data_IF_974255961876
#
_entry.id   IF_974255961876
#
_cell.length_a   1.000
_cell.length_b   1.000
_cell.length_c   1.000
_cell.angle_alpha   90.00
_cell.angle_beta   90.00
_cell.angle_gamma   90.00
#
_symmetry.space_group_name_H-M   'P 1'
#
loop_
_entity.id
_entity.type
_entity.pdbx_description
1 polymer ?
#
# COMPACT_ATOMS: atom_id res chain seq x y z
N UNK A 1 -33.11 5.25 19.79
CA UNK A 1 -33.16 5.35 17.69
C UNK A 1 -31.79 6.21 17.22
N UNK A 2 -30.95 5.53 16.83
CA UNK A 2 -29.61 6.57 15.95
C UNK A 2 -29.32 5.45 15.20
N UNK A 3 -30.05 6.38 13.75
CA UNK A 3 -29.67 5.50 12.52
C UNK A 3 -28.22 6.30 12.22
N UNK A 4 -26.82 5.32 12.08
CA UNK A 4 -25.93 5.46 11.88
C UNK A 4 -25.50 5.20 10.35
N UNK A 5 -25.41 5.94 9.38
CA UNK A 5 -25.20 5.82 7.91
C UNK A 5 -23.79 4.88 7.33
N UNK A 6 -24.14 3.32 7.03
CA UNK A 6 -23.18 2.49 7.07
C UNK A 6 -23.26 2.54 5.30
N UNK A 7 -21.70 3.08 4.94
CA UNK A 7 -21.29 3.21 3.72
C UNK A 7 -20.96 2.16 3.17
N UNK A 8 -21.31 1.48 2.26
CA UNK A 8 -20.66 0.25 1.42
C UNK A 8 -20.29 0.76 0.14
N UNK A 9 -19.02 0.74 -0.14
CA UNK A 9 -18.29 0.33 -1.44
C UNK A 9 -18.50 -0.76 -1.72
N UNK A 10 -19.69 -0.87 -2.75
CA UNK A 10 -19.99 -2.28 -3.24
C UNK A 10 -20.09 -1.87 -4.97
N UNK A 11 -19.23 -1.89 -6.14
CA UNK A 11 -19.05 -1.65 -7.66
C UNK A 11 -20.56 -2.62 -8.26
N UNK A 12 -21.28 -1.25 -8.36
CA UNK A 12 -22.39 -1.55 -9.41
C UNK A 12 -21.77 -2.17 -10.67
N UNK A 13 -22.79 -3.35 -11.03
CA UNK A 13 -22.68 -4.60 -12.56
C UNK A 13 -23.41 -3.64 -12.98
N UNK A 14 -22.75 -3.26 -14.40
CA UNK A 14 -23.88 -2.72 -15.38
C UNK A 14 -24.26 -4.03 -16.46
N UNK A 15 -25.73 -4.95 -15.96
CA UNK A 15 -26.13 -5.65 -17.18
C UNK A 15 -26.09 -4.55 -18.63
N UNK A 16 -25.87 -4.98 -19.47
CA UNK A 16 -25.98 -4.74 -21.11
C UNK A 16 -25.69 -6.12 -21.60
N UNK A 17 -26.28 -7.13 -22.13
CA UNK A 17 -26.78 -7.99 -23.51
C UNK A 17 -26.18 -7.03 -24.76
N UNK A 18 -26.17 -8.41 -25.63
CA UNK A 18 -25.23 -8.36 -26.63
C UNK A 18 -26.19 -7.67 -27.76
N UNK A 19 -26.03 -6.91 -28.63
CA UNK A 19 -25.91 -7.14 -30.39
C UNK A 19 -24.21 -6.32 -30.82
N UNK A 20 -24.63 -7.50 -32.14
CA UNK A 20 -23.95 -7.37 -33.02
C UNK A 20 -23.24 -5.81 -34.12
N UNK A 21 -22.32 -6.07 -34.25
CA UNK A 21 -21.25 -6.79 -35.50
C UNK A 21 -20.88 -4.78 -36.12
N UNK A 22 -19.75 -5.04 -36.44
CA UNK A 22 -18.80 -4.39 -37.38
C UNK A 22 -19.09 -2.98 -37.74
N UNK A 23 -17.61 -2.67 -37.23
CA UNK A 23 -16.80 -1.82 -38.50
C UNK A 23 -15.73 -1.84 -38.06
N UNK A 24 -14.96 -3.01 -38.89
CA UNK A 24 -12.77 -2.59 -38.63
C UNK A 24 -12.49 -1.30 -38.93
N UNK A 25 -11.20 -1.24 -38.31
CA UNK A 25 -10.20 -0.26 -39.02
C UNK A 25 -10.30 1.08 -39.71
N UNK A 26 -10.84 2.30 -38.76
CA UNK A 26 -10.49 3.35 -38.67
C UNK A 26 -10.54 4.23 -37.61
N UNK A 27 -9.31 4.69 -36.91
CA UNK A 27 -9.26 5.67 -36.17
C UNK A 27 -8.71 5.67 -35.19
N UNK A 28 -7.15 5.56 -34.59
CA UNK A 28 -6.86 5.82 -33.59
C UNK A 28 -6.43 7.27 -34.00
N UNK A 29 -6.66 7.92 -34.87
CA UNK A 29 -6.17 9.25 -34.73
C UNK A 29 -7.67 10.49 -34.67
N UNK A 30 -9.05 9.31 -34.67
CA UNK A 30 -10.08 10.39 -34.48
C UNK A 30 -10.15 10.52 -32.97
N UNK A 31 -9.92 9.31 -32.68
CA UNK A 31 -9.86 9.29 -30.89
C UNK A 31 -9.04 10.40 -30.55
N UNK A 32 -8.06 10.27 -30.68
CA UNK A 32 -7.55 11.68 -30.25
C UNK A 32 -8.18 12.76 -30.47
N UNK A 33 -8.76 13.22 -31.70
CA UNK A 33 -9.06 14.81 -31.78
C UNK A 33 -10.73 14.58 -31.39
N UNK A 34 -11.12 13.44 -31.15
CA UNK A 34 -12.71 13.59 -30.25
C UNK A 34 -12.14 13.66 -28.80
N UNK A 35 -10.81 13.19 -27.84
CA UNK A 35 -10.58 13.69 -26.95
C UNK A 35 -10.29 15.09 -26.72
N UNK A 36 -9.73 16.03 -28.04
CA UNK A 36 -9.67 17.48 -27.96
C UNK A 36 -11.23 18.02 -28.10
N UNK A 37 -11.91 17.51 -29.07
CA UNK A 37 -13.89 17.52 -29.31
C UNK A 37 -14.73 17.33 -27.80
N UNK A 38 -14.12 16.50 -27.33
CA UNK A 38 -15.08 16.28 -26.02
C UNK A 38 -14.57 17.18 -24.63
N UNK A 39 -13.96 17.66 -24.85
CA UNK A 39 -13.74 18.58 -23.46
C UNK A 39 -14.62 20.04 -23.73
N UNK A 40 -15.48 20.26 -24.94
CA UNK A 40 -16.41 21.61 -25.03
C UNK A 40 -17.65 20.93 -24.65
N UNK A 41 -17.70 19.83 -24.44
CA UNK A 41 -19.38 18.86 -23.97
C UNK A 41 -19.83 18.99 -22.83
N UNK A 42 -18.78 18.98 -21.44
CA UNK A 42 -18.93 18.62 -20.08
C UNK A 42 -18.49 20.07 -19.12
N UNK A 43 -19.36 21.26 -20.07
CA UNK A 43 -19.98 22.17 -19.53
C UNK A 43 -21.51 21.90 -18.86
N UNK A 44 -22.11 21.48 -17.70
CA UNK A 44 -22.67 22.01 -16.38
C UNK A 44 -23.00 20.58 -15.75
N UNK A 45 -21.52 20.71 -14.70
CA UNK A 45 -22.78 20.68 -12.85
C UNK A 45 -21.20 21.60 -12.41
N UNK A 46 -21.60 22.50 -11.94
CA UNK A 46 -20.76 23.66 -11.20
C UNK A 46 -20.75 23.66 -9.80
N UNK A 47 -19.70 22.73 -8.90
CA UNK A 47 -19.41 22.84 -7.99
C UNK A 47 -19.63 24.12 -7.17
N UNK A 48 -21.08 24.76 -6.10
CA UNK A 48 -20.81 25.71 -5.32
C UNK A 48 -19.74 26.29 -3.88
N UNK A 49 -18.70 25.72 -4.53
CA UNK A 49 -17.37 25.89 -3.37
C UNK A 49 -16.28 26.47 -4.27
N UNK A 50 -16.32 27.68 -4.44
CA UNK A 50 -14.73 28.69 -4.42
C UNK A 50 -14.97 29.87 -5.51
N UNK A 51 -15.97 30.40 -5.09
CA UNK A 51 -16.33 31.80 -5.80
C UNK A 51 -15.95 32.83 -4.78
N UNK A 52 -14.59 33.17 -4.35
CA UNK A 52 -14.23 34.32 -4.01
C UNK A 52 -12.92 35.12 -4.40
N UNK A 53 -12.67 35.35 -5.38
CA UNK A 53 -11.80 36.64 -5.81
C UNK A 53 -10.79 35.65 -6.55
N UNK A 54 -10.70 35.69 -7.59
CA UNK A 54 -10.19 36.31 -9.05
C UNK A 54 -10.33 36.84 -10.20
N UNK A 55 -10.87 37.74 -10.58
CA UNK A 55 -10.80 38.35 -11.63
C UNK A 55 -9.86 38.03 -12.64
N UNK A 56 -9.84 38.15 -13.89
CA UNK A 56 -9.35 38.19 -15.60
C UNK A 56 -7.89 37.71 -15.16
N UNK A 57 -8.30 35.83 -15.46
CA UNK A 57 -7.12 34.74 -15.70
C UNK A 57 -7.75 33.87 -16.82
N UNK A 58 -7.35 34.14 -18.05
CA UNK A 58 -7.52 32.96 -18.80
C UNK A 58 -7.57 31.43 -18.05
N UNK A 59 -8.06 30.44 -17.94
CA UNK A 59 -7.89 29.27 -16.87
C UNK A 59 -7.43 28.65 -18.20
N UNK A 60 -6.06 27.89 -18.27
CA UNK A 60 -5.44 26.96 -18.90
C UNK A 60 -6.09 26.16 -18.36
N UNK A 61 -6.49 24.98 -19.47
CA UNK A 61 -7.37 23.73 -19.33
C UNK A 61 -6.27 22.64 -18.63
N UNK A 62 -6.72 22.14 -17.29
CA UNK A 62 -6.27 21.36 -16.29
C UNK A 62 -5.06 20.06 -16.49
N UNK A 63 -4.86 19.94 -18.38
CA UNK A 63 -4.80 19.03 -19.52
C UNK A 63 -2.82 19.19 -18.96
N UNK A 64 -2.72 20.61 -19.17
CA UNK A 64 -1.41 21.34 -18.75
C UNK A 64 -0.61 21.15 -17.63
N UNK A 65 -1.59 21.00 -16.40
CA UNK A 65 -0.62 21.16 -15.26
C UNK A 65 0.37 19.53 -15.02
N UNK A 66 1.24 20.20 -13.94
CA UNK A 66 1.98 18.76 -13.81
C UNK A 66 1.31 17.96 -12.86
N UNK A 67 1.34 16.81 -12.80
CA UNK A 67 0.74 15.57 -12.30
C UNK A 67 1.25 15.26 -11.10
N UNK A 68 0.01 15.09 -10.09
CA UNK A 68 0.79 15.13 -9.01
C UNK A 68 -0.39 13.62 -8.04
N UNK A 69 0.06 12.35 -7.80
CA UNK A 69 -1.16 12.05 -7.28
C UNK A 69 -1.19 12.21 -5.82
N UNK A 70 -2.20 12.28 -5.02
CA UNK A 70 -2.62 12.41 -4.10
C UNK A 70 -3.61 11.46 -3.34
N UNK A 71 -3.78 11.10 -2.59
CA UNK A 71 -4.23 10.28 -1.59
C UNK A 71 -4.82 10.38 -0.30
N UNK A 72 -5.93 10.91 0.06
CA UNK A 72 -6.55 11.41 1.45
C UNK A 72 -7.49 9.67 2.15
N UNK A 73 -6.49 9.64 3.18
CA UNK A 73 -7.39 8.53 4.19
C UNK A 73 -7.42 9.44 5.11
N UNK A 74 -8.22 8.32 6.51
CA UNK A 74 -8.49 8.89 8.23
C UNK A 74 -7.82 7.83 8.75
N UNK A 75 -7.60 8.20 10.06
CA UNK A 75 -7.91 6.85 11.40
C UNK A 75 -8.87 6.92 12.34
N UNK A 76 -9.82 6.43 12.85
CA UNK A 76 -9.92 6.90 13.87
C UNK A 76 -9.26 6.19 15.21
N UNK A 77 -9.60 6.98 16.44
CA UNK A 77 -9.02 7.06 17.52
C UNK A 77 -9.33 5.97 18.27
N UNK A 78 -9.73 4.68 17.89
CA UNK A 78 -10.33 3.24 18.63
C UNK A 78 -8.74 2.96 19.52
N UNK A 79 -7.72 2.68 19.15
CA UNK A 79 -7.01 1.96 19.90
C UNK A 79 -5.69 2.77 20.42
N UNK A 80 -5.33 2.40 21.66
CA UNK A 80 -4.99 3.36 22.79
C UNK A 80 -2.91 2.97 21.64
N UNK A 81 -1.81 4.32 21.44
CA UNK A 81 -0.61 3.88 20.50
C UNK A 81 -0.61 3.72 19.54
N UNK A 82 -1.91 3.65 18.74
CA UNK A 82 -2.17 3.64 17.31
C UNK A 82 -1.42 4.62 16.41
N UNK A 83 -1.75 5.85 16.78
CA UNK A 83 -1.18 7.24 15.88
C UNK A 83 0.01 7.25 15.56
N UNK A 84 0.87 6.51 17.29
CA UNK A 84 2.26 6.84 17.71
C UNK A 84 2.88 5.54 17.07
N UNK A 85 2.67 4.62 16.87
CA UNK A 85 2.86 3.45 16.04
C UNK A 85 3.18 3.90 14.35
N UNK A 86 1.97 4.57 14.04
CA UNK A 86 2.05 5.29 12.36
C UNK A 86 3.37 6.26 12.77
N UNK A 87 3.12 7.06 13.41
CA UNK A 87 4.38 8.14 13.52
C UNK A 87 5.70 7.85 13.37
N UNK A 88 6.05 6.34 14.30
CA UNK A 88 7.12 5.89 14.16
C UNK A 88 7.80 5.13 12.61
N UNK A 89 6.46 4.25 11.99
CA UNK A 89 6.38 3.71 10.50
C UNK A 89 6.90 4.85 9.88
N UNK A 90 6.32 6.28 9.77
CA UNK A 90 6.24 7.57 8.74
C UNK A 90 7.79 7.92 8.88
N UNK A 91 8.23 8.05 9.93
CA UNK A 91 9.67 8.61 10.00
C UNK A 91 10.20 7.80 9.81
N UNK A 92 10.33 6.96 9.77
CA UNK A 92 11.84 5.30 9.81
C UNK A 92 12.11 5.42 8.36
N UNK A 93 10.95 5.50 7.38
CA UNK A 93 11.30 5.95 6.05
C UNK A 93 12.14 7.12 5.55
N UNK A 94 11.99 8.04 5.87
CA UNK A 94 12.25 8.98 5.84
C UNK A 94 14.07 9.29 6.58
N UNK A 95 14.39 8.04 7.30
CA UNK A 95 15.80 8.01 8.13
C UNK A 95 17.18 7.24 7.06
N UNK A 96 16.96 7.19 5.81
CA UNK A 96 18.05 6.60 5.33
C UNK A 96 18.88 7.36 4.80
N UNK A 97 19.37 8.67 4.97
CA UNK A 97 20.58 9.20 4.39
C UNK A 97 21.24 9.66 5.82
N UNK A 98 22.39 8.78 6.07
CA UNK A 98 23.90 8.64 6.87
C UNK A 98 23.72 8.29 8.82
N UNK A 99 23.24 6.88 8.46
CA UNK A 99 23.56 6.03 9.38
C UNK A 99 23.22 6.28 11.21
N UNK A 100 22.38 7.51 11.30
CA UNK A 100 21.72 7.37 12.76
C UNK A 100 20.37 8.36 12.34
N UNK A 101 19.41 6.74 12.74
CA UNK A 101 17.49 6.87 12.41
C UNK A 101 17.14 7.94 13.33
N UNK A 102 16.99 8.82 12.83
CA UNK A 102 16.25 10.14 13.77
C UNK A 102 14.90 9.72 13.04
N UNK A 103 13.89 9.69 13.64
CA UNK A 103 12.39 9.70 13.69
C UNK A 103 12.14 10.83 13.64
N UNK A 104 12.50 12.03 12.53
CA UNK A 104 12.22 13.24 12.50
C UNK A 104 11.37 13.34 11.10
N UNK A 105 10.41 14.15 11.71
CA UNK A 105 9.41 14.63 10.34
C UNK A 105 9.85 16.70 10.42
N UNK A 106 8.71 17.45 9.57
CA UNK A 106 8.86 18.79 9.95
C UNK A 106 7.58 18.73 9.49
N UNK A 107 7.50 20.33 10.28
CA UNK A 107 6.27 21.19 9.96
C UNK A 107 5.90 22.41 9.46
N UNK A 108 4.70 23.37 9.82
CA UNK A 108 5.40 24.79 9.48
C UNK A 108 5.97 25.44 9.90
N UNK A 109 6.22 25.49 11.00
CA UNK A 109 7.70 26.12 11.38
C UNK A 109 9.14 25.10 11.66
N UNK A 110 8.55 24.32 11.98
CA UNK A 110 9.86 23.00 12.54
C UNK A 110 10.51 22.12 11.49
N UNK A 111 11.53 22.60 11.23
CA UNK A 111 12.44 21.34 10.21
C UNK A 111 12.57 20.26 11.07
N UNK A 112 12.74 19.99 11.94
CA UNK A 112 12.69 18.66 12.84
C UNK A 112 11.82 18.51 14.05
N UNK A 113 11.25 17.20 13.75
CA UNK A 113 10.33 17.38 15.01
C UNK A 113 10.16 15.73 15.25
N UNK A 114 9.97 14.86 16.55
CA UNK A 114 9.28 13.55 16.54
C UNK A 114 7.69 13.11 16.13
N UNK A 115 7.43 13.12 15.11
CA UNK A 115 6.19 12.60 14.37
C UNK A 115 5.54 11.66 15.47
N UNK A 116 6.35 10.70 15.90
CA UNK A 116 5.51 9.80 17.01
C UNK A 116 4.76 10.18 17.65
N UNK A 117 5.92 11.00 18.97
CA UNK A 117 5.20 11.67 20.23
C UNK A 117 4.11 12.32 19.84
N UNK A 118 4.47 13.41 18.73
CA UNK A 118 3.42 14.43 18.34
C UNK A 118 2.17 13.75 17.74
N UNK A 119 1.63 12.73 17.14
CA UNK A 119 0.58 11.68 16.88
C UNK A 119 0.24 10.76 17.97
N UNK A 120 1.13 10.37 19.04
CA UNK A 120 0.33 10.20 20.51
C UNK A 120 0.01 11.16 21.76
N UNK A 121 0.34 12.65 21.45
CA UNK A 121 -0.04 13.75 21.98
C UNK A 121 -1.63 14.10 21.35
N UNK A 122 -1.78 13.84 20.16
CA UNK A 122 -3.15 14.57 19.76
C UNK A 122 -4.02 13.28 19.92
N UNK A 123 -3.65 11.65 19.98
CA UNK A 123 -4.26 10.67 20.14
C UNK A 123 -4.97 10.77 21.73
N UNK A 124 -3.95 11.15 22.79
CA UNK A 124 -4.24 11.29 24.30
C UNK A 124 -5.33 12.40 24.44
N UNK A 125 -5.21 13.33 23.97
CA UNK A 125 -5.75 14.53 23.67
C UNK A 125 -7.31 14.05 23.74
N UNK A 126 -7.61 12.75 22.96
CA UNK A 126 -8.98 12.49 22.60
C UNK A 126 -9.63 12.89 21.14
N UNK A 127 -8.58 13.09 20.42
CA UNK A 127 -9.06 13.92 18.96
C UNK A 127 -9.77 12.22 18.07
N UNK A 128 -10.65 12.48 17.64
CA UNK A 128 -11.78 11.75 17.28
C UNK A 128 -10.83 10.79 16.19
N UNK A 129 -9.97 11.67 14.85
CA UNK A 129 -9.61 11.28 13.53
C UNK A 129 -8.17 11.94 13.62
N UNK A 130 -7.56 11.29 12.88
CA UNK A 130 -6.03 11.50 12.66
C UNK A 130 -6.26 11.11 11.08
N UNK A 131 -6.35 13.13 9.98
CA UNK A 131 -6.23 12.30 8.61
C UNK A 131 -4.86 12.00 8.54
N UNK A 132 -4.69 11.75 6.81
CA UNK A 132 -3.10 11.19 6.65
C UNK A 132 -3.77 11.53 4.81
N UNK A 133 -2.51 12.05 4.50
CA UNK A 133 -1.96 12.40 3.33
C UNK A 133 -0.90 11.85 2.19
N UNK A 134 -1.00 11.41 1.32
CA UNK A 134 0.35 11.19 0.53
C UNK A 134 0.41 12.10 -0.91
N UNK A 135 1.23 12.81 -0.61
CA UNK A 135 1.40 13.93 -2.27
C UNK A 135 2.87 13.22 -2.69
N UNK A 136 2.49 12.67 -3.72
CA UNK A 136 3.56 12.56 -4.68
C UNK A 136 3.49 13.52 -6.52
N UNK A 137 4.23 14.12 -6.57
CA UNK A 137 4.42 14.60 -7.65
C UNK A 137 5.44 13.68 -8.61
N UNK A 138 4.94 13.77 -9.75
CA UNK A 138 5.09 13.05 -11.21
C UNK A 138 7.14 13.22 -11.26
N UNK A 139 7.45 14.73 -10.95
CA UNK A 139 8.92 15.01 -11.01
C UNK A 139 8.99 15.54 -9.71
N UNK A 140 8.94 14.99 -8.24
CA UNK A 140 9.09 15.30 -7.45
C UNK A 140 10.67 15.21 -7.00
N UNK A 141 11.58 14.69 -7.99
CA UNK A 141 13.09 15.29 -7.89
C UNK A 141 13.55 16.43 -7.91
N UNK A 142 12.38 17.23 -9.11
CA UNK A 142 12.86 18.62 -9.53
C UNK A 142 11.98 19.25 -8.17
N UNK A 143 11.99 18.74 -7.29
CA UNK A 143 10.47 20.15 -6.53
C UNK A 143 11.73 19.70 -4.59
N UNK A 144 11.34 21.39 -4.47
CA UNK A 144 11.68 21.09 -2.51
C UNK A 144 10.52 20.55 -2.25
N UNK A 145 10.77 19.04 -1.38
CA UNK A 145 9.33 18.83 -1.10
C UNK A 145 8.57 19.27 -0.01
N UNK A 146 9.54 19.58 0.70
CA UNK A 146 9.64 20.47 2.11
C UNK A 146 8.45 21.58 1.69
N UNK A 147 9.43 22.61 0.94
CA UNK A 147 8.51 23.86 0.35
C UNK A 147 7.07 23.62 0.22
N UNK A 148 7.10 22.54 -1.00
CA UNK A 148 5.95 22.15 -1.49
C UNK A 148 5.03 21.65 -0.67
N UNK A 149 5.20 21.01 0.06
CA UNK A 149 4.22 20.42 1.51
C UNK A 149 3.71 21.56 1.93
N UNK A 150 4.84 22.38 2.11
CA UNK A 150 4.37 23.62 3.22
C UNK A 150 3.54 24.63 2.51
N UNK A 151 3.40 24.62 1.55
CA UNK A 151 2.43 25.50 0.58
C UNK A 151 1.13 24.62 -0.07
N UNK A 152 1.30 23.66 0.31
CA UNK A 152 -0.01 22.72 0.05
C UNK A 152 -0.78 22.95 1.43
N UNK A 153 -0.17 23.29 2.74
CA UNK A 153 -0.67 23.11 3.58
C UNK A 153 -1.41 24.37 3.83
N UNK A 154 -0.63 25.11 3.62
CA UNK A 154 -0.98 26.72 3.40
C UNK A 154 -2.34 26.77 2.92
N UNK A 155 -2.45 26.64 1.84
CA UNK A 155 -3.58 26.44 0.91
C UNK A 155 -4.71 25.82 0.88
N UNK A 156 -4.70 24.76 2.01
CA UNK A 156 -5.19 24.03 2.80
C UNK A 156 -6.24 24.69 3.44
N UNK A 157 -5.25 25.23 4.56
CA UNK A 157 -6.14 26.06 5.61
C UNK A 157 -6.74 27.14 4.87
N UNK A 158 -6.16 27.71 3.49
CA UNK A 158 -6.92 29.12 3.46
C UNK A 158 -8.43 27.76 2.18
N UNK A 159 -8.03 27.08 1.63
CA UNK A 159 -9.41 26.34 1.66
C UNK A 159 -10.28 26.15 2.55
N UNK A 160 -10.08 25.71 3.99
CA UNK A 160 -10.80 25.42 4.55
C UNK A 160 -10.98 26.38 5.72
N UNK A 161 -10.81 27.66 5.60
CA UNK A 161 -10.74 28.67 6.32
C UNK A 161 -10.35 28.44 7.80
N UNK A 162 -9.63 27.62 7.93
CA UNK A 162 -8.61 27.54 9.24
C UNK A 162 -7.60 26.85 9.53
N UNK A 163 -6.65 27.34 10.57
CA UNK A 163 -5.58 26.65 10.65
C UNK A 163 -5.74 25.12 11.03
N UNK A 164 -4.67 24.63 10.32
CA UNK A 164 -4.33 23.04 10.19
C UNK A 164 -3.01 22.75 11.34
N UNK A 165 -2.80 21.92 12.66
CA UNK A 165 -2.15 21.19 13.24
C UNK A 165 -1.72 19.84 12.41
N UNK A 166 -0.32 19.90 11.62
CA UNK A 166 0.09 18.80 10.78
C UNK A 166 1.51 18.38 11.41
N UNK A 167 2.11 17.39 10.46
CA UNK A 167 3.12 16.99 10.69
C UNK A 167 3.44 16.56 9.13
N UNK A 168 4.76 16.34 8.81
CA UNK A 168 4.80 15.31 7.98
C UNK A 168 6.36 14.75 7.70
N UNK A 169 6.86 13.92 7.08
CA UNK A 169 7.90 13.22 6.96
C UNK A 169 8.03 12.81 4.48
N UNK A 170 9.28 12.74 4.97
CA UNK A 170 9.62 12.48 3.08
C UNK A 170 10.03 10.87 3.39
N UNK A 171 9.66 10.47 1.92
CA UNK A 171 9.92 8.82 1.60
C UNK A 171 10.62 9.32 0.40
N UNK A 172 11.55 9.37 0.26
CA UNK A 172 12.94 9.78 -0.82
C UNK A 172 13.43 8.41 -1.45
N UNK A 173 13.62 7.27 -0.65
CA UNK A 173 14.15 5.53 -1.31
C UNK A 173 13.12 4.94 -1.70
N UNK A 174 12.36 5.74 -3.12
CA UNK A 174 11.28 4.82 -3.31
C UNK A 174 11.03 5.09 -4.91
N UNK A 175 10.98 4.74 -5.77
CA UNK A 175 10.73 4.78 -7.04
C UNK A 175 9.94 6.29 -7.43
N UNK A 176 9.13 6.72 -6.37
CA UNK A 176 8.27 7.67 -6.59
C UNK A 176 8.60 8.87 -5.23
N UNK A 177 9.24 9.15 -5.07
CA UNK A 177 9.58 9.80 -4.31
C UNK A 177 7.96 10.74 -3.43
N UNK A 178 7.83 11.14 -2.35
CA UNK A 178 6.55 11.07 -1.80
C UNK A 178 6.44 12.02 -0.70
N UNK A 179 5.34 12.45 0.01
CA UNK A 179 5.34 13.54 1.12
C UNK A 179 4.53 12.72 1.89
N UNK A 180 4.48 12.25 3.47
CA UNK A 180 3.20 11.71 4.24
C UNK A 180 3.08 12.95 4.68
N UNK A 181 2.01 13.24 5.26
CA UNK A 181 1.51 14.28 5.92
C UNK A 181 0.44 13.95 6.91
N UNK A 182 0.53 13.97 8.25
CA UNK A 182 -0.30 13.71 9.43
C UNK A 182 -1.39 15.18 9.47
N UNK A 183 -2.39 15.08 9.40
CA UNK A 183 -3.46 16.07 9.76
C UNK A 183 -4.39 15.74 10.84
N UNK A 184 -4.24 16.79 12.07
CA UNK A 184 -4.56 16.71 13.32
C UNK A 184 -6.21 16.73 12.30
N UNK A 185 -7.14 16.22 13.52
CA UNK A 185 -8.57 15.93 13.08
C UNK A 185 -9.77 16.95 13.53
N UNK A 186 -8.70 17.94 14.19
CA UNK A 186 -9.38 19.25 14.88
C UNK A 186 -8.95 20.20 14.13
N UNK A 187 -10.13 21.79 14.21
CA UNK A 187 -9.48 23.17 13.86
C UNK A 187 -9.00 23.97 14.68
N UNK A 188 -8.58 24.78 14.60
CA UNK A 188 -8.15 26.12 15.17
C UNK A 188 -9.05 25.93 16.47
N UNK A 189 -9.96 26.34 16.67
CA UNK A 189 -10.98 26.08 18.00
C UNK A 189 -11.40 25.03 18.60
N UNK A 190 -10.75 23.35 17.94
CA UNK A 190 -10.72 22.65 18.23
C UNK A 190 -12.18 22.15 18.45
N UNK A 191 -12.73 22.18 17.35
CA UNK A 191 -14.03 21.60 16.94
C UNK A 191 -13.72 20.31 16.00
N UNK A 192 -14.32 19.35 15.54
CA UNK A 192 -14.22 18.28 14.45
C UNK A 192 -13.74 18.54 13.05
N UNK A 193 -12.37 18.74 12.61
CA UNK A 193 -12.05 18.68 11.27
C UNK A 193 -12.76 18.02 10.14
N UNK A 194 -13.65 18.80 9.26
CA UNK A 194 -14.87 18.27 8.39
C UNK A 194 -13.88 18.42 6.76
N UNK A 195 -13.52 17.44 6.28
CA UNK A 195 -13.25 17.74 4.98
C UNK A 195 -14.23 16.91 3.95
N UNK A 196 -14.65 18.04 2.80
CA UNK A 196 -15.68 17.90 1.69
C UNK A 196 -15.57 16.78 0.96
N UNK A 197 -16.52 15.61 0.52
CA UNK A 197 -15.91 14.39 -0.22
C UNK A 197 -15.12 14.92 -1.62
N UNK A 198 -15.95 16.12 -2.07
CA UNK A 198 -15.19 16.76 -3.31
C UNK A 198 -13.74 17.12 -3.03
N UNK A 199 -13.80 17.69 -2.05
CA UNK A 199 -12.08 18.51 -2.19
C UNK A 199 -11.39 16.99 -1.59
N UNK A 200 -11.53 16.01 -1.17
CA UNK A 200 -10.62 14.99 -1.09
C UNK A 200 -10.50 14.72 -2.14
N UNK A 201 -11.35 14.33 -3.00
CA UNK A 201 -11.37 13.69 -4.33
C UNK A 201 -10.81 14.59 -5.59
N UNK A 202 -10.89 15.52 -5.42
CA UNK A 202 -10.36 16.66 -6.41
C UNK A 202 -9.58 17.83 -5.75
N UNK A 203 -10.52 18.51 -5.14
CA UNK A 203 -10.21 19.72 -4.69
C UNK A 203 -8.66 19.42 -4.03
N UNK A 204 -7.84 19.01 -3.14
CA UNK A 204 -7.09 18.79 -2.55
C UNK A 204 -5.74 18.55 -3.30
N UNK A 205 -5.95 17.42 -4.74
CA UNK A 205 -5.13 17.24 -5.85
C UNK A 205 -4.92 18.53 -6.84
N UNK A 206 -5.93 18.87 -7.09
CA UNK A 206 -6.06 20.26 -7.77
C UNK A 206 -4.64 20.96 -7.20
N UNK A 207 -4.90 21.48 -5.72
CA UNK A 207 -3.95 22.40 -5.38
C UNK A 207 -2.64 22.37 -5.27
N UNK A 208 -2.22 20.86 -5.18
CA UNK A 208 -1.09 20.07 -5.68
C UNK A 208 -0.42 19.84 -6.86
N UNK A 209 -1.22 19.96 -7.97
CA UNK A 209 -0.91 19.88 -9.48
C UNK A 209 -0.59 21.55 -9.55
N UNK A 210 -1.52 22.38 -9.40
CA UNK A 210 -1.44 23.82 -9.13
C UNK A 210 0.25 24.63 -8.66
N UNK A 211 0.61 24.01 -7.22
CA UNK A 211 1.64 24.35 -6.78
C UNK A 211 2.79 23.66 -8.02
N UNK A 212 2.71 22.55 -8.08
CA UNK A 212 4.02 22.21 -8.94
C UNK A 212 3.86 22.60 -10.13
N UNK A 213 2.86 23.17 -10.96
CA UNK A 213 2.58 23.48 -12.05
C UNK A 213 3.80 24.88 -11.57
N UNK A 214 3.25 25.77 -10.72
CA UNK A 214 4.23 26.94 -10.42
C UNK A 214 5.55 26.88 -10.43
N UNK A 215 5.88 25.71 -9.77
CA UNK A 215 7.08 25.65 -9.72
C UNK A 215 8.02 25.30 -10.85
N UNK A 216 7.72 24.51 -11.35
CA UNK A 216 7.90 23.65 -12.94
C UNK A 216 7.35 24.14 -14.35
N UNK A 217 6.40 24.82 -14.31
CA UNK A 217 6.08 25.27 -15.15
C UNK A 217 5.04 24.34 -16.06
N UNK A 218 4.34 24.83 -16.77
CA UNK A 218 3.28 23.53 -17.24
C UNK A 218 4.25 22.43 -18.23
N UNK A 219 3.36 21.68 -17.76
CA UNK A 219 3.78 20.26 -18.26
C UNK A 219 3.64 20.16 -19.62
N UNK A 220 5.21 20.01 -20.03
CA UNK A 220 5.65 20.13 -21.81
C UNK A 220 4.83 18.65 -22.24
N UNK A 221 5.38 18.51 -23.62
CA UNK A 221 5.17 17.21 -24.59
C UNK A 221 6.66 16.41 -23.58
N UNK A 222 7.99 17.48 -23.47
CA UNK A 222 9.00 16.41 -23.37
C UNK A 222 8.91 15.85 -21.64
N UNK A 223 8.06 17.14 -20.81
CA UNK A 223 7.39 15.95 -19.31
C UNK A 223 6.65 14.76 -20.00
N UNK A 224 6.19 15.01 -20.87
CA UNK A 224 4.75 13.61 -21.10
C UNK A 224 5.83 12.42 -21.51
N UNK A 225 6.56 12.87 -22.11
CA UNK A 225 7.41 11.39 -23.19
C UNK A 225 8.64 10.83 -22.03
N UNK A 226 9.09 12.16 -21.12
CA UNK A 226 10.22 11.18 -20.04
C UNK A 226 8.95 10.45 -18.89
N UNK A 227 7.92 11.10 -18.81
CA UNK A 227 7.05 10.38 -17.72
C UNK A 227 6.84 8.70 -18.36
N UNK A 228 6.38 8.85 -19.95
CA UNK A 228 6.03 7.57 -20.65
C UNK A 228 7.27 6.76 -20.47
N UNK A 229 8.62 7.07 -20.30
CA UNK A 229 9.83 6.59 -20.86
C UNK A 229 10.28 6.12 -19.70
N UNK A 230 10.17 6.77 -18.56
CA UNK A 230 9.99 6.24 -16.86
C UNK A 230 8.81 5.10 -16.57
N UNK A 231 7.70 4.59 -16.60
CA UNK A 231 6.64 3.74 -17.49
C UNK A 231 7.15 2.59 -17.45
N UNK A 232 7.69 3.01 -18.76
CA UNK A 232 8.50 1.62 -19.78
C UNK A 232 9.04 0.25 -19.34
N UNK A 233 9.64 0.75 -17.83
CA UNK A 233 10.54 -0.29 -16.98
C UNK A 233 9.84 -1.18 -15.84
N UNK A 234 8.69 -0.13 -15.49
CA UNK A 234 8.09 -0.54 -14.40
C UNK A 234 7.44 -1.80 -14.27
N UNK A 235 7.50 -2.53 -13.15
CA UNK A 235 7.26 -3.95 -12.67
C UNK A 235 4.90 -3.64 -11.85
N UNK A 236 4.89 -2.70 -12.62
CA UNK A 236 3.41 -2.31 -11.89
C UNK A 236 2.71 -1.67 -13.78
N UNK A 237 1.04 -1.83 -13.11
CA UNK A 237 0.40 -1.69 -14.10
C UNK A 237 0.14 -0.12 -14.55
N UNK A 238 1.00 0.29 -15.66
CA UNK A 238 1.29 1.65 -16.18
C UNK A 238 -0.02 2.43 -17.10
N UNK A 239 0.18 3.87 -16.85
CA UNK A 239 -0.55 4.03 -18.45
C UNK A 239 -0.23 3.72 -19.83
N UNK A 240 0.95 3.14 -19.42
CA UNK A 240 1.24 2.76 -21.51
C UNK A 240 0.19 1.07 -21.20
N UNK A 241 0.40 0.43 -19.89
CA UNK A 241 -0.50 -0.60 -20.13
C UNK A 241 -1.51 -0.57 -20.52
N UNK A 242 -2.35 1.18 -20.20
CA UNK A 242 -3.79 1.06 -20.47
C UNK A 242 -4.07 1.15 -22.08
N UNK A 243 -2.98 1.75 -22.56
CA UNK A 243 -3.11 1.57 -23.62
C UNK A 243 -3.09 0.58 -24.53
N UNK A 244 -2.20 -0.41 -24.10
CA UNK A 244 -2.32 -1.59 -24.84
C UNK A 244 -3.43 -2.23 -24.31
N UNK A 245 -3.95 -2.19 -23.39
CA UNK A 245 -5.10 -3.05 -22.78
C UNK A 245 -6.44 -2.75 -23.88
N UNK A 246 -6.40 -1.21 -24.82
CA UNK A 246 -7.78 -1.05 -25.38
C UNK A 246 -7.88 -2.07 -26.56
N UNK A 247 -6.66 -3.02 -27.05
CA UNK A 247 -6.61 -4.00 -27.89
C UNK A 247 -7.71 -4.84 -27.37
N UNK A 248 -7.62 -5.37 -26.54
CA UNK A 248 -8.33 -6.63 -25.75
C UNK A 248 -9.81 -6.78 -25.45
N UNK A 249 -10.07 -7.30 -26.32
CA UNK A 249 -11.76 -7.79 -26.57
C UNK A 249 -12.71 -8.60 -25.55
N UNK A 250 -11.53 -9.19 -24.67
CA UNK A 250 -11.80 -10.42 -23.63
C UNK A 250 -11.81 -11.51 -24.08
N UNK A 251 -11.86 -11.79 -25.22
CA UNK A 251 -12.55 -12.59 -25.94
C UNK A 251 -11.37 -13.84 -26.14
N UNK A 252 -10.18 -13.63 -26.22
CA UNK A 252 -8.97 -14.75 -25.85
C UNK A 252 -8.24 -14.76 -24.84
N UNK A 253 -7.08 -15.68 -24.09
CA UNK A 253 -6.25 -15.65 -23.78
C UNK A 253 -5.33 -14.83 -23.52
N UNK A 254 -4.79 -14.27 -25.06
CA UNK A 254 -4.32 -13.27 -25.15
C UNK A 254 -5.07 -12.85 -26.58
N UNK A 255 -3.87 -11.05 -26.70
CA UNK A 255 -4.61 -10.39 -27.76
C UNK A 255 -2.99 -9.95 -28.48
N UNK A 256 -3.04 -9.60 -29.66
CA UNK A 256 -2.23 -8.95 -30.60
C UNK A 256 -2.06 -7.39 -30.44
N UNK A 257 -1.04 -6.65 -30.62
CA UNK A 257 -0.63 -5.24 -30.22
C UNK A 257 0.40 -4.86 -31.42
N UNK A 258 0.14 -4.16 -31.88
CA UNK A 258 1.45 -3.75 -33.13
C UNK A 258 2.03 -2.73 -32.77
N UNK A 259 3.08 -2.05 -32.82
CA UNK A 259 3.62 -1.19 -32.16
C UNK A 259 4.97 -0.66 -32.56
N UNK A 260 4.68 -0.17 -34.05
CA UNK A 260 5.59 0.45 -35.09
C UNK A 260 5.98 1.30 -35.01
N UNK A 261 7.06 2.07 -34.91
CA UNK A 261 7.32 3.68 -34.95
C UNK A 261 8.02 3.89 -36.11
N UNK A 262 8.35 3.25 -36.87
CA UNK A 262 8.39 3.41 -38.35
C UNK A 262 7.50 3.49 -39.68
N UNK A 263 6.52 3.70 -39.06
CA UNK A 263 5.27 3.86 -39.95
C UNK A 263 4.89 5.19 -40.68
N UNK A 264 5.28 5.52 -41.78
CA UNK A 264 5.41 7.04 -42.58
C UNK A 264 4.48 7.61 -41.66
N UNK A 265 3.19 7.36 -41.59
CA UNK A 265 1.93 7.89 -41.61
C UNK A 265 2.06 8.50 -39.92
N UNK A 266 2.55 8.37 -39.35
CA UNK A 266 2.68 8.97 -37.85
C UNK A 266 3.83 10.12 -37.81
N UNK A 267 2.92 11.09 -37.16
CA UNK A 267 3.47 12.32 -36.46
C UNK A 267 4.63 12.02 -35.46
N UNK A 268 5.68 12.55 -35.26
CA UNK A 268 6.68 12.31 -34.57
C UNK A 268 6.31 11.79 -33.09
N UNK A 269 5.29 12.54 -32.31
CA UNK A 269 5.10 12.27 -31.24
C UNK A 269 4.32 10.99 -31.02
N UNK A 270 3.49 10.42 -32.03
CA UNK A 270 2.86 8.91 -32.19
C UNK A 270 4.16 8.08 -32.38
N UNK A 271 5.09 8.68 -33.06
CA UNK A 271 6.42 7.89 -33.44
C UNK A 271 6.96 7.35 -31.97
N UNK A 272 7.50 8.35 -31.28
CA UNK A 272 7.65 8.32 -29.98
C UNK A 272 6.91 7.40 -29.02
N UNK A 273 5.72 7.44 -28.97
CA UNK A 273 4.70 6.87 -28.33
C UNK A 273 4.98 5.45 -29.19
N UNK A 274 4.69 5.20 -30.27
CA UNK A 274 5.18 3.81 -30.50
C UNK A 274 6.73 3.51 -29.73
N UNK A 275 7.54 4.09 -29.95
CA UNK A 275 9.06 3.61 -29.40
C UNK A 275 8.86 3.19 -27.72
N UNK A 276 7.85 3.48 -27.27
CA UNK A 276 7.36 3.79 -25.76
C UNK A 276 6.63 2.65 -25.57
N UNK A 277 5.65 2.40 -26.23
CA UNK A 277 4.96 1.07 -26.17
C UNK A 277 5.93 -0.31 -26.35
N UNK A 278 6.27 -0.31 -27.92
CA UNK A 278 7.77 -1.05 -28.35
C UNK A 278 8.37 -1.43 -26.83
N UNK A 279 8.88 -0.56 -26.30
CA UNK A 279 9.68 -0.94 -24.93
C UNK A 279 9.24 -1.25 -23.93
N UNK A 280 7.96 -1.00 -23.94
CA UNK A 280 7.25 -1.55 -22.74
C UNK A 280 6.64 -3.07 -23.26
N UNK A 281 6.22 -3.09 -24.04
CA UNK A 281 6.26 -4.47 -24.92
C UNK A 281 7.73 -5.58 -24.36
N UNK A 282 8.58 -5.07 -24.76
CA UNK A 282 9.91 -5.75 -24.69
C UNK A 282 10.18 -6.07 -22.86
N UNK A 283 9.82 -4.79 -21.95
CA UNK A 283 9.76 -5.39 -20.55
C UNK A 283 8.66 -6.47 -20.22
N UNK A 284 7.33 -6.05 -20.59
CA UNK A 284 6.61 -7.62 -20.79
C UNK A 284 7.08 -8.65 -20.80
N UNK A 285 7.56 -8.76 -22.10
CA UNK A 285 8.56 -10.29 -22.15
C UNK A 285 9.56 -11.06 -21.49
N UNK A 286 10.06 -9.90 -21.28
CA UNK A 286 11.31 -10.32 -19.61
C UNK A 286 10.51 -11.03 -18.62
N UNK A 287 8.89 -10.33 -18.40
CA UNK A 287 7.90 -11.24 -17.32
C UNK A 287 7.61 -12.16 -18.15
N UNK A 288 7.41 -12.51 -19.04
CA UNK A 288 6.74 -13.45 -19.49
C UNK A 288 5.28 -13.23 -20.27
N UNK A 289 5.16 -11.91 -19.83
CA UNK A 289 3.38 -11.29 -20.19
C UNK A 289 3.25 -11.36 -21.71
N UNK A 290 3.85 -11.10 -22.68
CA UNK A 290 4.50 -10.62 -23.82
C UNK A 290 4.90 -11.57 -24.68
N UNK A 291 4.97 -11.67 -25.68
CA UNK A 291 5.66 -12.68 -27.17
C UNK A 291 6.16 -11.82 -28.26
N UNK A 292 6.68 -10.99 -28.78
CA UNK A 292 6.87 -11.10 -30.08
C UNK A 292 6.77 -11.66 -31.51
N UNK A 293 6.39 -11.56 -31.99
CA UNK A 293 5.98 -13.01 -32.96
C UNK A 293 6.15 -12.59 -34.21
N UNK A 294 6.28 -10.99 -34.83
CA UNK A 294 6.68 -10.79 -36.07
C UNK A 294 7.23 -9.29 -35.84
N UNK A 295 7.95 -8.47 -35.81
CA UNK A 295 8.77 -7.40 -36.08
C UNK A 295 7.69 -6.52 -35.70
N UNK A 296 7.73 -5.84 -34.99
CA UNK A 296 6.92 -4.45 -34.04
C UNK A 296 4.87 -5.15 -34.14
N UNK A 297 5.16 -6.42 -34.16
CA UNK A 297 3.82 -7.73 -33.68
C UNK A 297 3.66 -8.03 -32.15
N UNK A 298 3.28 -7.87 -31.55
CA UNK A 298 3.53 -9.12 -30.11
C UNK A 298 2.19 -9.36 -29.77
N UNK A 299 2.07 -10.32 -29.28
CA UNK A 299 0.81 -11.47 -28.25
C UNK A 299 0.93 -11.28 -27.00
N UNK A 300 0.28 -10.93 -26.53
CA UNK A 300 0.35 -9.98 -24.93
C UNK A 300 -1.02 -11.01 -23.94
N UNK A 301 -0.45 -11.53 -23.09
CA UNK A 301 -1.71 -12.45 -22.12
C UNK A 301 -2.83 -11.26 -22.01
N UNK A 302 -4.02 -11.93 -21.81
CA UNK A 302 -5.26 -11.14 -22.30
C UNK A 302 -5.29 -10.83 -20.31
N UNK A 303 -4.70 -11.47 -19.34
CA UNK A 303 -4.89 -10.91 -17.95
C UNK A 303 -3.24 -10.83 -17.57
N UNK A 304 -2.78 -9.72 -18.18
CA UNK A 304 -1.31 -9.24 -17.77
C UNK A 304 -1.53 -7.64 -16.61
N UNK A 305 -2.51 -7.34 -17.10
CA UNK A 305 -2.99 -6.39 -16.03
C UNK A 305 -3.13 -6.60 -14.28
N UNK A 306 -3.55 -8.18 -14.26
CA UNK A 306 -3.99 -8.58 -12.89
C UNK A 306 -2.58 -8.58 -12.27
N UNK A 307 -1.74 -9.98 -13.34
CA UNK A 307 -0.40 -10.16 -12.60
C UNK A 307 0.29 -9.10 -12.18
N UNK A 308 0.59 -7.74 -13.29
CA UNK A 308 0.94 -6.35 -12.85
C UNK A 308 1.01 -5.93 -11.35
N UNK A 309 -1.12 -6.27 -11.39
CA UNK A 309 -1.38 -5.23 -9.91
C UNK A 309 -0.79 -6.44 -9.11
N UNK A 310 -0.43 -7.48 -9.39
CA UNK A 310 0.01 -8.33 -7.91
C UNK A 310 1.27 -8.47 -7.84
N UNK A 311 1.86 -8.45 -8.77
CA UNK A 311 3.51 -8.09 -8.69
C UNK A 311 3.58 -6.49 -8.07
N UNK A 312 2.94 -5.37 -7.97
CA UNK A 312 3.11 -4.56 -7.49
C UNK A 312 3.08 -4.30 -6.08
N UNK A 313 1.65 -5.04 -5.53
CA UNK A 313 1.56 -5.41 -4.42
C UNK A 313 1.77 -6.44 -3.55
N UNK A 314 2.97 -7.41 -4.07
CA UNK A 314 4.12 -8.45 -3.84
C UNK A 314 5.46 -6.98 -3.52
N UNK A 315 5.70 -6.28 -4.54
CA UNK A 315 6.78 -5.78 -4.28
C UNK A 315 6.64 -4.73 -3.11
N UNK A 316 5.41 -4.15 -2.77
CA UNK A 316 5.09 -3.01 -1.74
C UNK A 316 5.16 -3.98 -0.57
N UNK A 317 4.71 -4.82 -0.54
CA UNK A 317 4.51 -5.95 0.84
C UNK A 317 6.18 -6.16 0.85
N UNK A 318 7.09 -6.38 0.18
CA UNK A 318 8.43 -6.71 0.38
C UNK A 318 9.19 -5.38 1.14
N UNK A 319 8.56 -4.45 0.30
CA UNK A 319 9.35 -2.52 0.89
C UNK A 319 9.07 -2.73 2.55
N UNK A 320 7.76 -3.36 2.81
CA UNK A 320 7.48 -2.94 3.97
C UNK A 320 8.16 -4.14 4.82
N UNK A 321 8.41 -5.02 4.44
CA UNK A 321 9.21 -6.35 5.47
C UNK A 321 10.64 -5.77 5.36
N UNK A 322 11.29 -5.35 4.04
CA UNK A 322 12.28 -4.45 4.43
C UNK A 322 12.85 -3.62 5.35
N UNK A 323 11.67 -2.47 5.59
CA UNK A 323 11.39 -1.24 6.21
C UNK A 323 11.57 -2.13 7.63
N UNK A 324 11.01 -2.92 8.41
CA UNK A 324 10.88 -3.80 9.61
C UNK A 324 11.87 -4.42 9.74
N UNK A 325 12.84 -4.80 8.40
CA UNK A 325 13.84 -5.86 8.76
C UNK A 325 14.55 -5.82 10.16
N UNK A 326 14.60 -5.19 10.57
CA UNK A 326 15.53 -5.02 11.91
C UNK A 326 14.50 -5.72 13.21
N UNK A 327 13.20 -6.00 13.16
CA UNK A 327 12.80 -6.49 13.94
C UNK A 327 12.64 -8.08 13.65
N UNK A 328 12.96 -8.82 12.27
CA UNK A 328 12.95 -10.07 12.01
C UNK A 328 14.07 -10.65 12.69
N UNK A 329 13.90 -11.52 13.25
CA UNK A 329 15.03 -12.81 13.36
C UNK A 329 16.63 -12.68 12.72
N UNK A 330 15.79 -13.46 11.23
CA UNK A 330 16.63 -13.81 9.97
C UNK A 330 16.13 -12.96 8.40
N UNK A 331 17.13 -12.48 8.16
CA UNK A 331 16.42 -11.50 6.96
C UNK A 331 15.85 -12.38 5.27
N UNK A 332 16.14 -13.76 5.92
CA UNK A 332 15.93 -14.51 4.61
C UNK A 332 14.68 -15.42 4.71
N UNK A 333 13.83 -15.01 6.11
CA UNK A 333 12.34 -15.26 6.09
C UNK A 333 11.16 -15.03 5.30
N UNK A 334 10.99 -15.72 4.54
CA UNK A 334 9.78 -15.42 3.62
C UNK A 334 8.28 -15.23 3.59
N UNK A 335 7.69 -13.62 3.69
CA UNK A 335 6.87 -13.04 3.95
C UNK A 335 5.48 -13.75 3.11
N UNK A 336 4.70 -13.81 3.83
CA UNK A 336 3.39 -14.56 3.49
C UNK A 336 1.93 -13.51 3.84
N UNK A 337 1.39 -13.42 2.98
CA UNK A 337 0.51 -12.87 3.71
C UNK A 337 -0.94 -13.78 3.88
N UNK A 338 -1.23 -14.21 5.00
CA UNK A 338 -1.93 -14.90 5.58
C UNK A 338 -3.98 -13.85 5.31
N UNK A 339 -4.75 -15.23 4.57
CA UNK A 339 -5.72 -14.71 4.54
C UNK A 339 -6.21 -15.42 5.47
N UNK A 340 -7.18 -14.84 6.58
CA UNK A 340 -7.72 -15.79 7.72
C UNK A 340 -8.82 -16.36 7.38
N UNK A 341 -9.74 -16.57 5.95
CA UNK A 341 -10.06 -17.36 5.45
C UNK A 341 -9.46 -18.76 5.68
N UNK A 342 -8.41 -18.62 5.14
CA UNK A 342 -7.80 -20.07 4.83
C UNK A 342 -6.40 -20.35 6.15
N UNK A 343 -6.56 -19.36 6.86
CA UNK A 343 -6.15 -20.01 8.60
C UNK A 343 -6.40 -21.26 9.10
N UNK A 344 -5.34 -22.25 9.64
CA UNK A 344 -5.61 -22.69 9.76
C UNK A 344 -4.96 -22.76 11.53
N UNK A 345 -3.71 -22.48 11.69
CA UNK A 345 -2.84 -21.55 12.96
C UNK A 345 -1.71 -21.26 12.64
N UNK A 346 -1.65 -19.87 13.46
CA UNK A 346 -0.41 -19.33 12.86
C UNK A 346 -0.38 -19.20 14.58
N UNK A 347 1.28 -19.48 14.88
CA UNK A 347 2.26 -19.25 15.98
C UNK A 347 3.41 -18.43 16.15
N UNK A 348 3.79 -17.48 17.23
CA UNK A 348 5.09 -17.20 16.49
C UNK A 348 5.15 -15.89 17.48
N UNK A 349 5.85 -15.08 17.06
CA UNK A 349 6.14 -13.52 17.78
C UNK A 349 5.53 -12.22 16.73
N UNK A 350 5.34 -11.47 17.80
CA UNK A 350 4.65 -10.14 17.02
C UNK A 350 5.54 -9.25 17.07
N UNK A 351 5.94 -8.99 15.63
CA UNK A 351 6.75 -8.17 15.02
C UNK A 351 6.20 -6.82 15.09
N UNK A 352 5.11 -6.26 14.79
CA UNK A 352 4.59 -4.78 14.44
C UNK A 352 2.97 -5.36 14.59
N UNK A 353 2.55 -3.85 14.69
CA UNK A 353 1.59 -3.30 14.32
C UNK A 353 1.94 -2.38 12.80
N UNK A 354 0.95 -2.18 12.07
CA UNK A 354 0.88 -1.24 10.92
C UNK A 354 -0.68 -0.86 10.61
N UNK A 355 -0.40 -0.18 10.05
CA UNK A 355 -1.53 0.21 8.38
C UNK A 355 -1.18 0.40 7.24
N UNK A 356 -1.43 -0.17 6.24
CA UNK A 356 -1.37 -0.54 4.79
C UNK A 356 -1.89 0.91 4.41
N UNK A 357 -1.03 1.68 3.52
CA UNK A 357 -0.99 2.71 3.03
C UNK A 357 -1.61 3.05 1.72
N UNK A 358 -1.54 2.01 1.31
CA UNK A 358 -2.43 1.88 -0.02
C UNK A 358 -4.09 1.56 0.27
N UNK A 359 -4.42 0.43 1.05
CA UNK A 359 -5.91 0.24 1.61
C UNK A 359 -6.09 0.67 2.63
N UNK A 360 -4.95 1.62 3.60
CA UNK A 360 -6.01 2.01 4.65
C UNK A 360 -6.07 1.08 5.97
N UNK A 361 -6.08 -0.42 5.64
CA UNK A 361 -6.41 -1.94 6.16
C UNK A 361 -5.01 -1.94 7.14
N UNK A 362 -5.23 -2.00 8.44
CA UNK A 362 -4.60 -2.12 9.72
C UNK A 362 -4.41 -3.97 9.04
N UNK A 363 -2.90 -3.89 9.44
CA UNK A 363 -2.61 -5.26 9.72
C UNK A 363 -1.25 -5.30 11.12
N UNK A 364 -0.80 -6.61 11.43
CA UNK A 364 -0.17 -6.97 11.89
C UNK A 364 0.93 -8.01 11.56
N UNK A 365 2.39 -8.06 11.72
CA UNK A 365 3.04 -9.11 11.38
C UNK A 365 3.54 -9.95 12.54
N UNK A 366 3.61 -11.13 12.16
CA UNK A 366 4.23 -12.18 13.35
C UNK A 366 4.94 -13.29 12.46
N UNK A 367 6.58 -13.32 13.82
CA UNK A 367 7.51 -14.96 12.48
C UNK A 367 6.74 -14.95 13.42
N UNK A 368 6.64 -16.53 12.53
CA UNK A 368 5.89 -17.48 12.48
C UNK A 368 6.98 -18.63 12.88
N UNK A 369 6.38 -19.46 13.86
CA UNK A 369 7.61 -20.76 13.95
C UNK A 369 7.53 -21.54 12.83
N UNK A 370 6.61 -21.29 11.84
CA UNK A 370 7.13 -22.54 10.47
C UNK A 370 8.00 -21.78 9.45
N UNK A 371 8.79 -20.55 10.41
CA UNK A 371 10.12 -20.13 8.76
C UNK A 371 9.37 -18.85 8.47
N UNK A 372 8.02 -18.46 8.71
CA UNK A 372 7.36 -17.54 7.57
C UNK A 372 7.04 -16.19 8.53
N UNK A 373 6.94 -15.06 7.75
CA UNK A 373 6.85 -13.41 8.38
C UNK A 373 5.15 -13.66 7.90
N UNK A 374 4.62 -13.94 8.88
CA UNK A 374 2.82 -13.52 8.75
C UNK A 374 2.28 -12.14 8.24
N UNK A 375 1.70 -11.25 7.62
CA UNK A 375 0.97 -10.13 7.30
C UNK A 375 -0.36 -11.08 7.81
N UNK A 376 -0.76 -10.31 8.90
CA UNK A 376 -2.36 -10.36 8.81
C UNK A 376 -3.06 -9.53 9.33
N UNK A 377 -4.19 -9.41 7.78
CA UNK A 377 -4.80 -7.81 8.10
C UNK A 377 -5.55 -7.89 9.06
N UNK A 378 -6.14 -7.13 10.26
CA UNK A 378 -6.80 -7.33 11.48
C UNK A 378 -8.28 -7.33 11.04
N UNK A 379 -9.26 -7.97 11.92
CA UNK A 379 -10.23 -8.32 11.52
C UNK A 379 -10.71 -7.20 13.38
N UNK A 380 -12.15 -7.47 13.40
CA UNK A 380 -12.47 -6.57 14.72
C UNK A 380 -12.12 -7.48 15.47
N UNK A 381 -12.04 -9.30 15.51
CA UNK A 381 -11.65 -9.58 16.77
C UNK A 381 -10.46 -9.69 17.09
N UNK A 382 -9.36 -9.11 16.40
CA UNK A 382 -8.11 -9.18 16.38
C UNK A 382 -7.67 -8.15 17.73
N UNK A 383 -8.09 -6.90 16.65
CA UNK A 383 -8.11 -5.71 17.45
C UNK A 383 -9.18 -5.59 18.67
N UNK A 384 -10.04 -6.00 19.24
CA UNK A 384 -10.42 -6.68 20.31
C UNK A 384 -9.17 -7.28 21.48
N UNK A 385 -8.93 -7.95 20.85
CA UNK A 385 -7.51 -8.49 21.70
C UNK A 385 -7.15 -7.36 21.79
N UNK A 386 -6.69 -7.04 21.21
CA UNK A 386 -5.34 -6.24 21.15
C UNK A 386 -6.02 -4.65 22.15
N UNK A 387 -6.91 -4.44 22.43
CA UNK A 387 -7.54 -3.32 23.30
C UNK A 387 -7.52 -4.43 24.30
N UNK A 388 -8.05 -5.03 24.70
CA UNK A 388 -7.50 -5.99 26.18
C UNK A 388 -6.04 -5.92 26.43
N UNK A 389 -5.16 -5.66 26.26
CA UNK A 389 -3.71 -5.38 26.41
C UNK A 389 -2.75 -6.99 25.91
N UNK A 390 -3.40 -7.41 24.73
CA UNK A 390 -3.19 -8.68 24.27
C UNK A 390 -2.28 -8.09 22.73
N UNK A 391 -1.31 -9.14 22.51
CA UNK A 391 -0.66 -9.01 21.20
C UNK A 391 0.07 -7.92 21.19
N UNK A 392 0.69 -7.84 22.30
CA UNK A 392 1.78 -6.37 22.08
C UNK A 392 3.01 -7.24 21.69
N UNK A 393 3.74 -5.92 21.17
CA UNK A 393 4.98 -6.38 20.35
C UNK A 393 5.78 -7.04 21.04
N UNK A 394 6.25 -7.84 20.71
CA UNK A 394 7.48 -8.75 20.98
C UNK A 394 6.68 -9.87 22.02
N UNK A 395 5.47 -9.91 22.16
CA UNK A 395 4.49 -10.81 22.76
C UNK A 395 4.32 -12.58 21.64
N UNK A 396 4.84 -13.42 22.33
CA UNK A 396 4.29 -14.61 21.53
C UNK A 396 2.45 -15.39 21.68
N UNK A 397 2.32 -15.31 20.59
CA UNK A 397 0.84 -15.42 19.67
C UNK A 397 0.48 -16.44 19.45
N UNK A 398 -0.86 -16.90 19.83
CA UNK A 398 -1.40 -18.33 18.84
C UNK A 398 -2.61 -17.79 18.05
N UNK A 399 -2.79 -17.70 16.87
CA UNK A 399 -4.59 -17.65 16.15
C UNK A 399 -4.80 -18.63 15.70
N UNK A 400 -5.37 -19.24 15.92
CA UNK A 400 -5.90 -20.59 15.50
C UNK A 400 -7.96 -20.10 14.69
N UNK A 401 -8.35 -20.84 13.99
CA UNK A 401 -9.68 -20.78 13.35
C UNK A 401 -9.99 -22.08 13.93
N UNK A 402 -11.37 -21.65 15.01
CA UNK A 402 -11.90 -22.79 15.33
C UNK A 402 -13.46 -22.48 15.02
N UNK A 403 -14.78 -23.39 14.93
CA UNK A 403 -15.87 -23.39 14.50
C UNK A 403 -16.71 -23.28 15.97
N UNK A 404 -17.38 -22.10 16.40
CA UNK A 404 -18.45 -22.26 17.48
C UNK A 404 -19.35 -22.40 16.69
N UNK A 405 -20.80 -23.33 17.15
CA UNK A 405 -22.00 -23.00 16.48
C UNK A 405 -22.11 -22.80 14.75
N UNK A 406 -21.28 -23.90 14.13
CA UNK A 406 -21.02 -23.98 12.94
C UNK A 406 -20.59 -22.34 12.00
N UNK A 407 -19.89 -21.51 12.76
CA UNK A 407 -19.70 -20.32 12.32
C UNK A 407 -18.09 -20.50 12.86
N UNK A 408 -17.48 -20.06 11.85
CA UNK A 408 -15.25 -20.02 12.48
C UNK A 408 -15.41 -18.76 12.84
N UNK A 409 -14.45 -18.94 13.94
CA UNK A 409 -13.85 -17.75 14.67
C UNK A 409 -12.78 -18.05 14.86
N UNK A 410 -12.15 -16.99 14.86
CA UNK A 410 -10.93 -17.14 15.63
C UNK A 410 -10.35 -16.62 17.03
N UNK A 411 -9.76 -17.87 17.35
CA UNK A 411 -9.22 -17.66 19.17
C UNK A 411 -8.04 -17.17 18.86
N UNK A 412 -7.77 -15.94 19.78
CA UNK A 412 -6.66 -15.39 19.81
C UNK A 412 -5.70 -15.54 21.11
N UNK A 413 -4.72 -16.46 21.15
CA UNK A 413 -4.36 -16.75 22.57
C UNK A 413 -2.76 -15.62 22.61
N UNK A 414 -2.46 -15.18 23.89
CA UNK A 414 -1.73 -14.68 23.85
C UNK A 414 -0.58 -15.13 25.12
N UNK A 415 0.65 -15.79 25.11
CA UNK A 415 1.41 -16.48 25.87
C UNK A 415 2.42 -15.85 26.73
N UNK A 416 2.72 -14.23 26.37
CA UNK A 416 3.09 -13.40 27.07
C UNK A 416 5.13 -12.87 26.35
N UNK A 417 5.52 -12.51 26.71
CA UNK A 417 7.11 -12.34 25.89
C UNK A 417 7.29 -12.94 25.51
N UNK A 418 7.95 -13.66 24.01
CA UNK A 418 8.41 -14.29 23.57
C UNK A 418 9.84 -14.64 23.78
N UNK A 419 10.54 -14.10 24.81
CA UNK A 419 12.30 -13.98 24.87
C UNK A 419 12.04 -14.40 26.59
N UNK A 420 10.61 -14.63 27.35
CA UNK A 420 10.65 -15.36 28.22
C UNK A 420 9.94 -16.58 28.13
N UNK A 421 8.66 -16.83 26.91
CA UNK A 421 8.70 -18.24 26.46
C UNK A 421 10.17 -19.33 26.27
N UNK A 422 10.98 -18.86 26.04
CA UNK A 422 12.24 -19.70 25.82
C UNK A 422 12.51 -20.57 26.82
N UNK A 423 12.44 -19.86 27.85
CA UNK A 423 12.71 -20.48 29.26
C UNK A 423 11.40 -21.33 29.77
N UNK A 424 10.23 -21.26 29.24
CA UNK A 424 9.02 -21.93 29.45
C UNK A 424 9.29 -23.66 28.89
N UNK A 425 9.46 -24.42 29.87
CA UNK A 425 10.05 -25.73 29.83
C UNK A 425 8.18 -26.36 29.45
N UNK A 426 6.87 -26.38 30.19
CA UNK A 426 5.94 -26.76 29.65
C UNK A 426 5.35 -26.85 28.44
N UNK A 427 5.63 -25.22 28.19
CA UNK A 427 5.09 -24.90 26.75
C UNK A 427 5.44 -26.08 25.57
N UNK A 428 7.08 -25.95 25.59
CA UNK A 428 7.89 -26.93 24.62
C UNK A 428 7.65 -28.45 24.69
N UNK A 429 7.19 -29.08 25.58
CA UNK A 429 6.93 -30.40 26.10
C UNK A 429 5.28 -30.25 25.44
N UNK A 430 4.26 -29.94 25.56
CA UNK A 430 3.59 -30.11 25.02
C UNK A 430 3.11 -29.54 23.48
N UNK A 431 3.44 -28.82 22.74
CA UNK A 431 4.10 -28.38 21.86
C UNK A 431 5.21 -29.76 20.79
N UNK A 432 5.85 -30.29 21.64
CA UNK A 432 7.17 -31.59 21.30
C UNK A 432 5.87 -32.41 20.99
N UNK A 433 5.12 -32.91 22.23
CA UNK A 433 3.79 -33.75 22.21
C UNK A 433 2.86 -33.60 20.90
N UNK A 434 2.49 -32.84 21.04
CA UNK A 434 1.85 -32.34 19.54
C UNK A 434 2.52 -32.67 18.41
N UNK A 435 3.80 -31.98 17.68
CA UNK A 435 4.05 -32.76 16.67
C UNK A 435 4.54 -34.19 16.41
N UNK A 436 4.86 -35.29 17.82
CA UNK A 436 4.75 -36.36 17.68
C UNK A 436 3.33 -36.61 17.43
N UNK A 437 2.67 -36.42 18.17
CA UNK A 437 0.97 -36.72 17.45
C UNK A 437 1.30 -36.85 15.93
N UNK A 438 1.62 -35.34 15.50
CA UNK A 438 1.92 -35.93 14.09
C UNK A 438 2.64 -36.62 12.92
N UNK A 439 3.71 -37.35 13.96
CA UNK A 439 4.54 -37.86 13.01
C UNK A 439 5.69 -37.39 12.93
N UNK A 440 5.81 -36.26 13.64
CA UNK A 440 7.45 -34.91 13.52
C UNK A 440 7.69 -35.53 14.30
N UNK A 441 9.08 -36.25 13.91
CA UNK A 441 10.38 -36.54 15.09
C UNK A 441 11.33 -35.70 15.32
N UNK A 442 11.82 -34.62 14.68
CA UNK A 442 12.94 -33.94 14.46
C UNK A 442 12.45 -32.45 13.78
N UNK A 443 12.94 -31.50 14.10
CA UNK A 443 13.14 -30.37 13.71
C UNK A 443 14.29 -29.70 13.78
N UNK A 444 14.64 -28.90 12.47
CA UNK A 444 16.28 -28.93 12.15
C UNK A 444 16.29 -27.02 12.43
N UNK A 445 17.17 -26.41 13.35
CA UNK A 445 17.30 -25.51 13.40
C UNK A 445 17.68 -24.57 12.15
N UNK A 446 17.02 -23.89 11.27
CA UNK A 446 17.69 -22.94 10.04
C UNK A 446 17.62 -21.80 10.18
N UNK A 447 17.20 -21.24 11.15
CA UNK A 447 17.11 -19.61 10.91
C UNK A 447 18.20 -19.03 12.41
N UNK A 448 18.08 -17.80 12.04
CA UNK A 448 18.98 -16.80 12.94
C UNK A 448 17.71 -16.74 14.55
N UNK A 449 18.96 -16.29 15.13
CA UNK A 449 18.03 -15.24 15.92
C UNK A 449 17.01 -15.83 16.69
N UNK A 450 16.08 -15.14 17.53
CA UNK A 450 15.02 -15.54 18.39
C UNK A 450 14.37 -16.89 17.87
N UNK A 451 14.19 -16.77 16.03
CA UNK A 451 13.60 -18.31 15.95
C UNK A 451 14.14 -19.34 15.91
N UNK A 452 15.89 -19.27 15.54
CA UNK A 452 16.52 -20.55 15.66
C UNK A 452 16.88 -21.29 16.81
N UNK A 453 16.78 -19.78 18.47
CA UNK A 453 16.68 -20.11 19.67
C UNK A 453 15.45 -21.32 20.06
N UNK A 454 14.36 -20.58 19.37
CA UNK A 454 13.15 -21.50 19.58
C UNK A 454 13.41 -22.85 18.66
N UNK A 455 13.49 -22.71 17.97
CA UNK A 455 13.38 -24.19 16.56
C UNK A 455 14.97 -25.04 17.97
N UNK A 456 15.46 -24.68 18.18
CA UNK A 456 16.76 -25.63 19.50
C UNK A 456 16.34 -25.88 20.17
N UNK A 457 15.23 -25.57 21.37
CA UNK A 457 14.49 -25.66 21.98
C UNK A 457 13.69 -26.41 21.78
N UNK A 458 13.08 -26.63 21.38
CA UNK A 458 11.99 -27.71 20.97
C UNK A 458 12.32 -28.82 20.53
N UNK A 459 13.74 -28.51 19.43
CA UNK A 459 14.07 -29.90 19.57
C UNK A 459 14.61 -30.52 20.26
N UNK A 460 15.15 -30.08 21.01
CA UNK A 460 15.75 -30.98 22.65
C UNK A 460 14.90 -31.45 23.07
N UNK A 461 13.61 -30.99 23.60
CA UNK A 461 12.27 -31.19 23.86
C UNK A 461 11.55 -32.25 23.17
N UNK A 462 11.70 -32.02 21.63
CA UNK A 462 11.27 -33.27 20.84
C UNK A 462 12.12 -34.38 21.18
N UNK A 463 13.64 -34.57 21.17
CA UNK A 463 14.15 -35.51 21.43
C UNK A 463 14.04 -36.71 22.69
N UNK A 464 13.87 -35.83 23.93
CA UNK A 464 13.49 -36.10 24.65
C UNK A 464 12.06 -36.53 25.20
N UNK A 465 10.94 -36.41 25.10
CA UNK A 465 10.15 -36.81 24.41
C UNK A 465 9.58 -38.36 23.86
N UNK A 466 10.43 -38.46 22.70
CA UNK A 466 10.69 -39.45 21.95
C UNK A 466 10.91 -40.54 22.45
N UNK A 467 12.46 -40.26 23.03
CA UNK A 467 13.14 -41.17 23.93
C UNK A 467 12.44 -42.07 25.50
N UNK A 468 11.37 -40.71 25.56
CA UNK A 468 10.48 -41.26 26.70
C UNK A 468 9.00 -42.25 26.13
N UNK A 469 9.06 -42.08 24.79
CA UNK A 469 7.44 -42.98 24.24
C UNK A 469 8.53 -44.31 24.04
N UNK A 470 9.78 -44.32 23.73
CA UNK A 470 10.26 -45.52 23.19
C UNK A 470 10.59 -46.37 24.46
N UNK A 471 11.06 -45.68 25.45
CA UNK A 471 11.66 -46.74 26.61
C UNK A 471 10.10 -47.24 27.28
N UNK A 472 8.84 -46.44 27.29
CA UNK A 472 7.64 -46.99 27.94
C UNK A 472 7.16 -47.70 26.52
N UNK A 473 7.05 -47.74 25.22
CA UNK A 473 6.56 -48.94 24.86
C UNK A 473 7.85 -50.04 24.99
N UNK A 474 9.00 -50.45 25.22
CA UNK A 474 9.61 -51.44 25.49
C UNK A 474 9.97 -51.76 26.59
N UNK A 475 9.02 -51.48 27.74
CA UNK A 475 8.74 -52.19 28.90
C UNK A 475 7.10 -52.83 28.81
N UNK A 476 6.50 -52.52 27.45
CA UNK A 476 5.25 -53.50 27.77
C UNK A 476 5.42 -54.84 27.00
N UNK A 477 6.44 -54.97 26.66
CA UNK A 477 6.35 -56.32 25.47
C UNK A 477 7.27 -57.40 26.72
#
# INVERSE_FOLDING_TARGET
>A
MNDEPRIRLRPRKSNHGPNENTRKHKNLVSSMLRLVQMSKRGQNKRSRYGERGSEGSSRVPRTFNQRVAVRVSYSTNKNPGQWRSHGRYVARESATQGGRAVDTGFNATNQTLDIATKLDNWQSAGDERLFKIIVSPEFADRLNLQQYARELMRRMEHDLGTKLEWVAAFHRNTEHPHVHIAVRGVDDQGRPLLLAREYIRGGLRGRAEEIATEALGYRSRADAQEGQRRETVQSRYTSLDRMLQRGNDGSSSHFAVTADPNDEALSESARILQQHLGARLMHLQTMGLAQLVAPHEWRVQADFEKVLRTLQQSGDRQKMLAAHGAMVSDKRLPLQVTALRQLQRVAGRVLLHAEDDQTGKRYMMVEGTDGKVHLIYKTDSIEDARRQGKLAVNNFVRIEKRFAKKKPVLRVEDLGDATALLQNSSYFLEEADLLLRKGIHDVQPVWGGWLGQYQTKLRTELHHADTRKRDTSGRSR
#
